data_IF_275831815291
#
_entry.id   IF_275831815291
#
_cell.length_a   1.000
_cell.length_b   1.000
_cell.length_c   1.000
_cell.angle_alpha   90.00
_cell.angle_beta   90.00
_cell.angle_gamma   90.00
#
_symmetry.space_group_name_H-M   'P 1'
#
loop_
_entity.id
_entity.type
_entity.pdbx_description
1 polymer ?
#
# COMPACT_ATOMS: atom_id res chain seq x y z
N UNK A 1 2.12 12.02 43.54
CA UNK A 1 3.19 11.20 43.05
C UNK A 1 3.68 11.19 42.05
N UNK A 2 4.65 11.39 41.30
CA UNK A 2 4.45 11.49 39.79
C UNK A 2 5.11 10.26 39.03
N UNK A 3 4.33 9.68 37.97
CA UNK A 3 4.41 8.66 37.17
C UNK A 3 4.32 8.72 35.52
N UNK A 4 4.74 9.85 35.36
CA UNK A 4 4.75 10.12 33.83
C UNK A 4 4.30 9.06 32.84
N UNK A 5 3.47 8.80 32.08
CA UNK A 5 3.12 8.27 30.53
C UNK A 5 4.06 9.27 29.61
N UNK A 6 5.34 8.52 29.33
CA UNK A 6 5.65 8.64 28.32
C UNK A 6 6.32 7.35 27.49
N UNK A 7 5.39 6.53 26.47
CA UNK A 7 6.12 5.43 25.75
C UNK A 7 7.27 6.00 25.14
N UNK A 8 8.46 5.73 25.50
CA UNK A 8 9.81 6.33 25.03
C UNK A 8 9.65 5.83 23.29
N UNK A 9 9.55 7.02 22.31
CA UNK A 9 9.42 7.39 21.46
C UNK A 9 11.45 6.73 20.87
N UNK A 10 11.36 5.15 21.14
CA UNK A 10 12.73 4.63 20.70
C UNK A 10 12.38 4.56 19.22
N UNK A 11 13.22 4.96 18.36
CA UNK A 11 14.31 4.59 17.58
C UNK A 11 13.93 3.46 16.66
N UNK A 12 12.62 3.53 16.08
CA UNK A 12 12.56 1.79 15.71
C UNK A 12 13.07 1.59 14.19
N UNK A 13 13.91 0.93 13.77
CA UNK A 13 14.57 0.97 12.60
C UNK A 13 12.96 1.02 11.90
N UNK A 14 13.22 1.17 10.45
CA UNK A 14 12.22 0.97 9.28
C UNK A 14 11.56 -0.29 9.39
N UNK A 15 10.54 -0.83 10.72
CA UNK A 15 10.47 -2.08 10.35
C UNK A 15 9.12 -2.20 9.51
N UNK A 16 9.78 -2.64 8.10
CA UNK A 16 8.64 -2.76 6.97
C UNK A 16 7.38 -3.79 8.14
N UNK A 17 6.27 -2.95 8.32
CA UNK A 17 5.00 -3.47 8.69
C UNK A 17 4.30 -4.43 8.10
N UNK A 18 4.34 -5.49 8.38
CA UNK A 18 3.49 -6.70 7.90
C UNK A 18 2.18 -6.24 6.76
N UNK A 19 1.47 -4.73 7.29
CA UNK A 19 0.57 -4.69 6.54
C UNK A 19 1.02 -3.97 5.62
N UNK A 20 1.98 -3.16 5.35
CA UNK A 20 3.15 -2.44 4.32
C UNK A 20 3.14 -3.75 3.31
N UNK A 21 3.99 -4.86 3.52
CA UNK A 21 4.03 -6.09 2.50
C UNK A 21 2.89 -6.39 1.84
N UNK A 22 1.84 -6.19 2.79
CA UNK A 22 0.54 -6.91 2.28
C UNK A 22 0.19 -6.35 1.23
N UNK A 23 -0.10 -4.50 1.71
CA UNK A 23 -0.68 -3.86 0.61
C UNK A 23 0.22 -3.58 -0.78
N UNK A 24 1.72 -3.59 -0.62
CA UNK A 24 2.33 -4.18 -1.67
C UNK A 24 1.79 -5.09 -2.77
N UNK A 25 1.81 -6.23 -2.03
CA UNK A 25 1.02 -7.72 -2.70
C UNK A 25 -0.50 -7.67 -3.27
N UNK A 26 -1.24 -6.86 -2.68
CA UNK A 26 -2.75 -6.32 -3.22
C UNK A 26 -2.04 -5.46 -3.96
N UNK A 27 -1.61 -4.05 -3.93
CA UNK A 27 -1.21 -3.48 -5.67
C UNK A 27 -1.08 -4.35 -6.47
N UNK A 28 0.05 -5.08 -6.44
CA UNK A 28 0.76 -6.16 -7.45
C UNK A 28 -0.39 -6.88 -7.76
N UNK A 29 -1.45 -7.49 -7.41
CA UNK A 29 -2.39 -8.66 -7.50
C UNK A 29 -3.73 -7.73 -8.85
N UNK A 30 -3.51 -6.38 -8.03
CA UNK A 30 -4.75 -5.26 -8.70
C UNK A 30 -4.08 -5.12 -10.12
N UNK A 31 -3.18 -4.74 -10.14
CA UNK A 31 -2.56 -4.37 -11.76
C UNK A 31 -2.39 -5.73 -12.62
N UNK A 32 -2.19 -6.62 -12.00
CA UNK A 32 -1.81 -7.96 -12.85
C UNK A 32 -3.09 -8.50 -13.22
N UNK A 33 -4.16 -7.92 -11.97
CA UNK A 33 -5.76 -8.84 -12.92
C UNK A 33 -6.21 -8.04 -13.55
N UNK A 34 -5.72 -5.92 -13.50
CA UNK A 34 -6.45 -5.49 -14.81
C UNK A 34 -5.82 -5.74 -16.02
N UNK A 35 -4.41 -6.20 -16.03
CA UNK A 35 -3.45 -6.44 -17.38
C UNK A 35 -4.58 -7.92 -18.20
N UNK A 36 -4.91 -8.84 -17.21
CA UNK A 36 -5.15 -9.95 -17.29
C UNK A 36 -6.63 -9.87 -18.61
N UNK A 37 -7.20 -8.95 -17.62
CA UNK A 37 -8.95 -8.60 -17.98
C UNK A 37 -8.87 -8.05 -19.13
N UNK A 38 -8.06 -6.59 -19.42
CA UNK A 38 -7.71 -6.08 -20.57
C UNK A 38 -7.06 -7.14 -22.26
N UNK A 39 -6.53 -8.38 -21.73
CA UNK A 39 -6.29 -9.61 -22.22
C UNK A 39 -7.71 -10.49 -22.58
N UNK A 40 -8.66 -10.15 -22.12
CA UNK A 40 -9.98 -10.62 -22.58
C UNK A 40 -10.62 -10.08 -23.49
N UNK A 41 -10.97 -11.15 -24.63
CA UNK A 41 -12.11 -10.49 -25.67
C UNK A 41 -13.35 -10.35 -25.15
N UNK A 42 -13.97 -9.28 -25.25
CA UNK A 42 -15.35 -8.76 -24.38
C UNK A 42 -15.08 -8.32 -22.68
N UNK A 43 -14.23 -8.25 -22.40
CA UNK A 43 -13.86 -7.79 -21.29
C UNK A 43 -13.94 -6.27 -20.94
N UNK A 44 -14.32 -5.96 -19.51
CA UNK A 44 -14.74 -4.22 -19.68
C UNK A 44 -13.75 -3.57 -19.56
N UNK A 45 -13.16 -2.88 -19.74
CA UNK A 45 -11.97 -2.44 -20.03
C UNK A 45 -11.77 -1.13 -19.20
N UNK A 46 -13.12 -0.63 -19.20
CA UNK A 46 -13.36 0.42 -18.08
C UNK A 46 -13.10 -0.30 -16.23
N UNK A 47 -13.80 -1.02 -16.31
CA UNK A 47 -12.85 -2.20 -14.77
C UNK A 47 -11.38 -2.79 -14.70
N UNK A 48 -10.52 -2.71 -15.71
CA UNK A 48 -9.23 -2.89 -15.74
C UNK A 48 -8.50 -2.01 -15.72
N UNK A 49 -9.18 -0.96 -16.26
CA UNK A 49 -8.46 0.24 -15.91
C UNK A 49 -8.11 1.05 -14.84
N UNK A 50 -9.71 0.96 -13.51
CA UNK A 50 -10.23 1.18 -12.67
C UNK A 50 -8.94 0.19 -11.55
N UNK A 51 -8.84 -1.08 -12.04
CA UNK A 51 -8.07 -2.23 -10.84
C UNK A 51 -6.84 -1.52 -11.37
N UNK A 52 -6.05 -1.51 -12.34
CA UNK A 52 -4.65 -0.28 -12.48
C UNK A 52 -4.70 0.59 -11.41
N UNK A 53 -5.40 1.16 -12.17
CA UNK A 53 -5.64 2.38 -10.75
C UNK A 53 -5.50 2.83 -9.64
N UNK A 54 -6.11 1.65 -9.19
CA UNK A 54 -6.38 1.28 -7.66
C UNK A 54 -5.43 1.03 -7.09
N UNK A 55 -4.33 -0.61 -7.81
CA UNK A 55 -3.10 -0.70 -7.50
C UNK A 55 -1.58 0.11 -7.26
N UNK A 56 -2.47 0.92 -8.13
CA UNK A 56 -1.04 2.03 -8.39
C UNK A 56 -1.21 3.09 -7.38
N UNK A 57 -2.74 3.71 -7.09
CA UNK A 57 -2.95 4.97 -5.70
C UNK A 57 -2.39 3.80 -3.87
N UNK A 58 -2.99 2.65 -3.88
CA UNK A 58 -2.60 1.67 -3.01
C UNK A 58 -1.02 1.82 -2.72
N UNK A 59 0.26 1.78 -3.65
CA UNK A 59 1.49 0.98 -3.94
C UNK A 59 1.79 2.74 -3.53
N UNK A 60 1.31 4.15 -4.07
CA UNK A 60 1.88 5.37 -3.89
C UNK A 60 1.42 5.85 -2.02
N UNK A 61 0.00 4.88 -1.64
CA UNK A 61 -0.08 5.41 -0.37
C UNK A 61 0.58 4.39 0.68
N UNK A 62 0.96 3.24 0.16
CA UNK A 62 2.12 2.44 1.05
C UNK A 62 3.40 3.11 0.82
N UNK A 63 3.80 3.69 -0.34
CA UNK A 63 5.16 4.54 0.18
C UNK A 63 5.02 5.79 0.68
N UNK A 64 4.24 6.61 0.70
CA UNK A 64 3.72 7.94 1.36
C UNK A 64 4.15 7.61 3.19
N UNK A 65 3.40 6.40 2.96
CA UNK A 65 3.02 5.72 4.83
C UNK A 65 4.55 5.48 5.19
N UNK A 66 5.44 5.06 3.79
CA UNK A 66 6.85 4.44 4.32
C UNK A 66 8.18 5.20 4.60
N UNK A 67 7.71 6.60 4.25
CA UNK A 67 8.23 8.19 4.45
C UNK A 67 8.22 8.55 5.81
N UNK A 68 9.62 8.77 6.56
CA UNK A 68 9.17 9.48 7.95
C UNK A 68 8.74 10.53 8.53
N UNK A 69 8.12 10.59 9.15
CA UNK A 69 6.87 11.64 9.78
C UNK A 69 8.50 12.86 10.00
N UNK A 70 7.74 13.91 9.92
CA UNK A 70 8.29 15.34 10.47
C UNK A 70 8.56 14.91 11.83
N UNK A 71 9.44 15.39 12.99
CA UNK A 71 9.30 15.36 14.14
C UNK A 71 9.01 16.49 14.70
#
# INVERSE_FOLDING_TARGET
MAGGHRPRAGLMPAEITPVTGLALVAALALVLGGLWLLRQPGGNRTKAVLMMVAGVVVAFNAWINSLPLPS
#
